data_IF_230571244166
#
_entry.id   IF_230571244166
#
_cell.length_a   1.000
_cell.length_b   1.000
_cell.length_c   1.000
_cell.angle_alpha   90.00
_cell.angle_beta   90.00
_cell.angle_gamma   90.00
#
_symmetry.space_group_name_H-M   'P 1'
#
loop_
_entity.id
_entity.type
_entity.pdbx_description
1 polymer ?
#
# COMPACT_ATOMS: atom_id res chain seq x y z
N UNK A 1 47.11 0.89 -16.83
CA UNK A 1 45.53 0.17 -16.42
C UNK A 1 44.83 1.96 -16.78
N UNK A 2 44.20 1.82 -17.57
CA UNK A 2 43.43 3.36 -17.75
C UNK A 2 41.69 2.94 -16.76
N UNK A 3 41.43 3.89 -15.83
CA UNK A 3 40.48 3.88 -15.28
C UNK A 3 40.06 5.13 -15.52
N UNK A 4 39.15 4.73 -16.02
CA UNK A 4 37.80 5.56 -16.87
C UNK A 4 36.71 5.78 -15.90
N UNK A 5 37.21 6.81 -14.84
CA UNK A 5 35.58 6.93 -13.84
C UNK A 5 34.72 8.24 -14.11
N UNK A 6 35.16 8.59 -15.52
CA UNK A 6 34.84 9.95 -15.77
C UNK A 6 33.05 10.31 -16.14
N UNK A 7 32.57 9.25 -16.61
CA UNK A 7 31.50 9.93 -17.17
C UNK A 7 29.77 9.23 -17.01
N UNK A 8 30.04 7.62 -16.67
CA UNK A 8 29.02 6.68 -16.30
C UNK A 8 28.75 6.65 -15.22
N UNK A 9 29.59 6.86 -14.31
CA UNK A 9 28.78 7.39 -12.71
C UNK A 9 28.01 8.70 -12.44
N UNK A 10 28.35 9.05 -13.45
CA UNK A 10 27.17 10.75 -13.11
C UNK A 10 26.03 9.76 -13.70
N UNK A 11 26.04 9.55 -15.00
CA UNK A 11 24.50 9.26 -15.72
C UNK A 11 23.86 8.12 -15.06
N UNK A 12 24.86 7.61 -14.06
CA UNK A 12 23.79 6.46 -13.36
C UNK A 12 23.29 7.01 -12.13
N UNK A 13 24.05 7.89 -11.52
CA UNK A 13 23.30 8.74 -10.37
C UNK A 13 22.25 9.26 -10.88
N UNK A 14 22.10 10.24 -11.66
CA UNK A 14 21.17 10.96 -12.70
C UNK A 14 19.62 9.51 -12.59
N UNK A 15 20.42 8.74 -13.49
CA UNK A 15 19.09 7.51 -13.77
C UNK A 15 18.57 7.14 -12.28
N UNK A 16 19.01 6.92 -11.63
CA UNK A 16 18.66 6.23 -9.94
C UNK A 16 18.19 7.16 -9.35
N UNK A 17 18.58 8.47 -9.85
CA UNK A 17 17.42 9.67 -8.93
C UNK A 17 16.42 9.55 -9.78
N UNK A 18 16.08 9.77 -11.04
CA UNK A 18 14.97 9.93 -12.01
C UNK A 18 13.87 8.90 -11.57
N UNK A 19 14.55 7.68 -11.25
CA UNK A 19 13.89 6.38 -10.94
C UNK A 19 13.05 6.60 -9.59
N UNK A 20 14.11 6.70 -8.61
CA UNK A 20 13.12 7.26 -7.58
C UNK A 20 12.03 8.15 -7.50
N UNK A 21 12.77 9.80 -7.99
CA UNK A 21 11.73 10.13 -8.02
C UNK A 21 10.03 9.58 -9.11
N UNK A 22 10.67 9.07 -10.00
CA UNK A 22 9.17 8.53 -10.54
C UNK A 22 8.54 7.17 -9.51
N UNK A 23 8.97 6.57 -8.98
CA UNK A 23 8.22 5.70 -7.72
C UNK A 23 8.10 6.06 -6.82
N UNK A 24 8.60 7.27 -6.05
CA UNK A 24 8.06 8.63 -5.00
C UNK A 24 6.80 8.74 -5.65
N UNK A 25 6.40 9.61 -7.10
CA UNK A 25 5.43 9.92 -6.95
C UNK A 25 4.30 9.14 -7.69
N UNK A 26 4.52 7.96 -8.00
CA UNK A 26 3.50 6.72 -8.16
C UNK A 26 2.91 6.32 -7.05
N UNK A 27 3.74 5.74 -5.77
CA UNK A 27 3.50 5.54 -4.76
C UNK A 27 2.64 6.44 -3.95
N UNK A 28 3.24 7.65 -3.92
CA UNK A 28 2.35 8.72 -3.60
C UNK A 28 0.80 9.07 -4.15
N UNK A 29 0.94 8.94 -5.32
CA UNK A 29 -0.50 9.12 -5.96
C UNK A 29 -1.39 8.32 -5.75
N UNK A 30 -0.52 7.04 -5.34
CA UNK A 30 -1.28 5.59 -5.26
C UNK A 30 -2.09 5.63 -3.38
N UNK A 31 -1.13 6.15 -2.44
CA UNK A 31 -1.69 6.66 -1.04
C UNK A 31 -2.68 7.45 -0.94
N UNK A 32 -2.45 8.62 -1.67
CA UNK A 32 -3.88 9.38 -1.99
C UNK A 32 -4.96 8.56 -2.52
N UNK A 33 -5.10 8.41 -3.49
CA UNK A 33 -6.34 7.49 -4.30
C UNK A 33 -6.41 6.48 -3.47
N UNK A 34 -5.81 5.48 -2.39
CA UNK A 34 -6.15 4.62 -2.06
C UNK A 34 -6.87 5.46 0.07
N UNK A 35 -6.54 6.29 0.25
CA UNK A 35 -6.82 6.91 1.38
C UNK A 35 -8.42 8.04 0.83
N UNK A 36 -8.45 8.45 -0.28
CA UNK A 36 -9.75 8.80 -0.36
C UNK A 36 -10.66 7.79 -0.70
N UNK A 37 -10.34 6.82 -1.30
CA UNK A 37 -11.31 5.67 -1.46
C UNK A 37 -11.78 4.94 -0.33
N UNK A 38 -10.82 5.10 0.73
CA UNK A 38 -11.49 4.31 2.15
C UNK A 38 -12.83 5.90 2.83
N UNK A 39 -11.92 6.82 2.70
CA UNK A 39 -12.50 7.95 2.94
C UNK A 39 -14.54 8.08 2.74
N UNK A 40 -14.11 7.84 1.13
CA UNK A 40 -15.22 7.51 0.53
C UNK A 40 -16.35 6.53 0.89
N UNK A 41 -15.93 5.11 1.24
CA UNK A 41 -16.46 3.95 1.89
C UNK A 41 -17.01 4.36 3.19
N UNK A 42 -16.05 5.09 4.01
CA UNK A 42 -16.54 5.69 5.61
C UNK A 42 -16.96 6.63 5.70
N UNK A 43 -17.36 7.50 4.89
CA UNK A 43 -18.39 8.74 4.66
C UNK A 43 -19.93 7.78 4.06
N UNK A 44 -19.79 6.82 3.17
CA UNK A 44 -21.06 6.42 2.47
C UNK A 44 -21.35 5.81 3.52
N UNK A 45 -20.81 4.41 4.30
CA UNK A 45 -21.64 3.79 5.44
C UNK A 45 -21.84 4.34 7.13
N UNK A 46 -20.92 5.30 6.86
CA UNK A 46 -21.28 5.99 8.35
C UNK A 46 -21.46 7.05 8.30
N UNK A 47 -21.90 7.76 7.15
CA UNK A 47 -22.21 9.43 6.93
C UNK A 47 -21.82 10.35 8.51
N UNK A 48 -20.36 10.30 8.62
CA UNK A 48 -19.87 10.47 10.10
C UNK A 48 -18.74 11.85 9.61
N UNK A 49 -19.03 12.97 10.16
CA UNK A 49 -17.85 14.13 10.62
C UNK A 49 -16.60 13.11 11.59
N UNK A 50 -17.02 12.37 12.28
CA UNK A 50 -16.74 11.94 13.58
C UNK A 50 -16.86 10.42 13.54
N UNK A 51 -15.96 9.47 14.12
CA UNK A 51 -16.21 8.11 14.40
C UNK A 51 -17.34 7.97 15.61
N UNK A 52 -17.11 8.36 16.79
CA UNK A 52 -17.97 8.52 18.33
C UNK A 52 -18.84 9.39 17.57
N UNK A 53 -19.52 9.93 17.23
CA UNK A 53 -20.78 10.50 16.73
C UNK A 53 -21.75 9.70 15.97
N UNK A 54 -21.22 9.15 14.93
CA UNK A 54 -21.68 8.07 13.91
C UNK A 54 -22.32 6.70 14.97
N UNK A 55 -21.67 6.82 15.79
CA UNK A 55 -21.58 5.48 16.28
C UNK A 55 -22.87 5.08 17.17
N UNK A 56 -23.28 6.54 17.84
CA UNK A 56 -24.60 6.74 18.70
C UNK A 56 -25.30 7.10 17.82
N UNK A 57 -25.59 7.05 16.58
CA UNK A 57 -26.92 8.01 16.37
C UNK A 57 -27.29 6.77 14.99
N UNK A 58 -26.38 5.59 14.98
CA UNK A 58 -26.59 4.61 13.85
C UNK A 58 -26.88 3.15 14.34
N UNK A 59 -27.63 2.18 14.45
CA UNK A 59 -28.43 0.71 14.45
C UNK A 59 -27.08 -0.02 15.29
N UNK A 60 -26.77 -0.41 15.87
CA UNK A 60 -25.44 -1.03 16.63
C UNK A 60 -25.12 -2.26 15.67
N UNK A 61 -26.46 -3.01 15.47
CA UNK A 61 -26.61 -4.00 14.04
C UNK A 61 -25.50 -3.52 12.65
N UNK A 62 -25.60 -2.57 12.30
CA UNK A 62 -24.98 -2.09 10.80
C UNK A 62 -23.62 -2.34 11.31
N UNK A 63 -23.35 -1.39 12.39
CA UNK A 63 -21.44 -1.09 12.63
C UNK A 63 -20.81 -1.90 12.35
N UNK A 64 -21.38 -3.44 12.79
CA UNK A 64 -20.77 -5.19 12.71
C UNK A 64 -21.08 -5.58 11.48
N UNK A 65 -21.96 -5.38 10.96
CA UNK A 65 -22.55 -6.25 9.48
C UNK A 65 -21.67 -5.48 8.69
N UNK A 66 -21.57 -4.35 8.73
CA UNK A 66 -20.80 -3.45 7.24
C UNK A 66 -19.44 -4.37 7.05
N UNK A 67 -18.06 -4.10 8.51
CA UNK A 67 -17.14 -5.16 8.41
C UNK A 67 -17.13 -6.09 8.29
N UNK A 68 -17.93 -6.75 8.67
CA UNK A 68 -18.58 -8.57 8.23
C UNK A 68 -18.50 -8.43 7.06
N UNK A 69 -18.83 -8.29 6.40
CA UNK A 69 -19.43 -8.31 4.85
C UNK A 69 -18.29 -7.96 4.21
N UNK A 70 -17.71 -6.55 4.01
CA UNK A 70 -16.55 -6.29 3.75
C UNK A 70 -15.43 -7.51 4.18
N UNK A 71 -15.06 -8.17 5.20
CA UNK A 71 -14.14 -9.36 5.29
C UNK A 71 -14.49 -10.36 4.73
N UNK A 72 -15.47 -10.25 4.47
CA UNK A 72 -16.19 -11.69 3.86
C UNK A 72 -15.88 -11.51 2.27
N UNK A 73 -15.94 -10.43 1.81
CA UNK A 73 -15.94 -10.16 0.45
C UNK A 73 -14.21 -10.31 -0.02
N UNK A 74 -13.56 -9.35 0.92
CA UNK A 74 -11.78 -9.47 0.52
C UNK A 74 -11.15 -10.26 1.36
N UNK A 75 -11.57 -11.43 1.98
CA UNK A 75 -11.15 -12.91 2.53
C UNK A 75 -10.54 -13.87 1.83
N UNK A 76 -12.11 -14.15 0.95
CA UNK A 76 -11.68 -15.18 -0.24
C UNK A 76 -10.27 -14.61 -1.30
N UNK A 77 -10.33 -13.08 -1.29
CA UNK A 77 -9.89 -12.48 -2.46
C UNK A 77 -8.49 -12.53 -1.91
N UNK A 78 -7.90 -12.26 -0.95
CA UNK A 78 -6.47 -12.70 -0.14
C UNK A 78 -6.36 -13.78 -0.05
N UNK A 79 -6.95 -14.51 0.34
CA UNK A 79 -6.61 -16.44 0.68
C UNK A 79 -6.36 -16.94 -1.13
N UNK A 80 -7.00 -16.73 -2.10
CA UNK A 80 -6.74 -17.22 -2.92
C UNK A 80 -5.89 -16.38 -4.21
N UNK A 81 -5.91 -15.05 -4.20
CA UNK A 81 -5.28 -14.36 -4.66
C UNK A 81 -3.81 -13.77 -4.99
N UNK A 82 -3.86 -13.54 -3.42
CA UNK A 82 -2.55 -12.98 -2.77
C UNK A 82 -2.20 -13.19 -1.41
N UNK A 83 -2.10 -14.81 -0.98
CA UNK A 83 -1.40 -15.07 0.10
C UNK A 83 -0.42 -14.08 0.54
N UNK A 84 0.64 -13.53 -0.46
CA UNK A 84 1.48 -12.87 0.22
C UNK A 84 1.49 -11.60 0.93
N UNK A 85 0.17 -10.91 0.64
CA UNK A 85 -0.70 -9.53 1.02
C UNK A 85 -0.84 -9.52 2.41
N UNK A 86 -0.58 -10.94 3.17
CA UNK A 86 -1.12 -11.19 4.16
C UNK A 86 0.53 -10.73 5.11
N UNK A 87 1.02 -10.38 4.86
CA UNK A 87 2.52 -10.40 5.72
C UNK A 87 2.37 -8.53 5.73
N UNK A 88 3.42 -8.62 6.79
CA UNK A 88 3.13 -7.41 7.40
C UNK A 88 3.69 -5.94 6.63
N UNK A 89 4.17 -6.27 5.46
CA UNK A 89 4.53 -4.84 4.45
C UNK A 89 5.95 -4.78 4.79
N UNK A 90 6.32 -4.38 5.86
CA UNK A 90 7.69 -3.60 6.51
C UNK A 90 8.87 -4.58 6.84
N UNK A 91 8.71 -5.97 7.45
CA UNK A 91 9.38 -6.72 7.77
C UNK A 91 10.04 -7.61 6.42
N UNK A 92 8.88 -8.07 5.68
CA UNK A 92 8.95 -8.60 4.60
C UNK A 92 9.88 -8.22 2.91
N UNK A 93 9.48 -6.36 3.05
CA UNK A 93 11.02 -5.70 2.66
C UNK A 93 12.01 -5.58 3.02
N UNK A 94 12.28 -5.66 4.70
CA UNK A 94 13.54 -5.72 4.93
C UNK A 94 14.01 -7.19 4.94
N UNK A 95 13.52 -7.97 4.68
CA UNK A 95 14.55 -9.59 5.00
C UNK A 95 14.58 -9.43 3.13
N UNK A 96 14.07 -9.30 2.00
CA UNK A 96 14.10 -8.85 0.80
C UNK A 96 15.53 -8.52 0.79
N UNK A 97 15.63 -6.90 1.16
CA UNK A 97 16.91 -6.13 1.24
C UNK A 97 17.67 -6.97 1.53
N UNK A 98 18.18 -7.64 3.08
CA UNK A 98 19.05 -8.17 3.40
C UNK A 98 19.45 -9.60 2.64
N UNK A 99 18.35 -10.66 2.62
CA UNK A 99 18.99 -11.92 2.13
C UNK A 99 18.55 -11.97 0.36
N UNK A 100 17.39 -11.51 -0.18
CA UNK A 100 17.53 -11.74 -1.50
C UNK A 100 17.95 -10.32 -2.92
N UNK A 101 18.72 -9.22 -1.81
CA UNK A 101 19.28 -8.70 -2.64
C UNK A 101 18.03 -7.42 -3.34
N UNK A 102 17.26 -7.22 -2.29
CA UNK A 102 15.88 -6.28 -2.71
C UNK A 102 15.26 -6.94 -3.87
N UNK A 103 15.19 -8.08 -4.29
CA UNK A 103 13.73 -8.05 -5.78
C UNK A 103 12.93 -9.24 -5.02
N UNK A 104 11.95 -8.21 -5.43
CA UNK A 104 10.40 -8.59 -4.76
C UNK A 104 9.97 -9.14 -5.82
N UNK A 105 8.96 -10.20 -5.59
CA UNK A 105 7.98 -10.77 -6.25
C UNK A 105 6.65 -9.53 -6.65
N UNK A 106 6.38 -10.15 -8.40
CA UNK A 106 5.45 -9.04 -8.53
C UNK A 106 3.78 -9.70 -8.32
N UNK A 107 3.66 -10.24 -7.60
CA UNK A 107 2.76 -11.19 -7.25
C UNK A 107 1.64 -10.61 -5.58
N UNK A 108 1.46 -9.35 -5.39
CA UNK A 108 1.61 -8.64 -4.26
C UNK A 108 -0.35 -8.29 -4.52
#
# INVERSE_FOLDING_TARGET
MKIDFGKNEFSEHIRLTLLAVLVGLTAGLASVIFKKMILLFQNQFWRAESFISSVSSQPWYLTILIPALGGLIIGPIIYYGAREAKGHGVPEIMESLIFRGGRIRAKT
#
